data_IF_135124372059
#
_entry.id   IF_135124372059
#
_cell.length_a   1.000
_cell.length_b   1.000
_cell.length_c   1.000
_cell.angle_alpha   90.00
_cell.angle_beta   90.00
_cell.angle_gamma   90.00
#
_symmetry.space_group_name_H-M   'P 1'
#
loop_
_entity.id
_entity.type
_entity.pdbx_description
1 polymer ?
#
# COMPACT_ATOMS: atom_id res chain seq x y z
N UNK A 1 -21.94 7.04 8.10
CA UNK A 1 -20.79 5.76 9.07
C UNK A 1 -21.42 5.35 10.24
N UNK A 2 -21.32 3.69 10.41
CA UNK A 2 -22.75 3.25 11.80
C UNK A 2 -21.45 2.89 12.54
N UNK A 3 -21.49 2.90 13.26
CA UNK A 3 -20.84 2.40 14.70
C UNK A 3 -21.62 1.37 15.94
N UNK A 4 -21.14 0.29 16.75
CA UNK A 4 -21.78 -0.08 17.41
C UNK A 4 -20.95 -0.37 18.54
N UNK A 5 -21.18 -0.04 19.76
CA UNK A 5 -20.71 -0.75 20.92
C UNK A 5 -21.53 -1.55 21.35
N UNK A 6 -20.58 -2.61 21.70
CA UNK A 6 -21.13 -3.82 22.50
C UNK A 6 -19.91 -3.69 23.52
N UNK A 7 -20.61 -4.32 24.92
CA UNK A 7 -20.01 -4.93 26.31
C UNK A 7 -18.49 -4.81 26.17
N UNK A 8 -17.76 -5.64 25.02
CA UNK A 8 -16.49 -6.12 24.67
C UNK A 8 -16.25 -5.28 23.80
N UNK A 9 -16.44 -4.47 22.59
CA UNK A 9 -16.00 -4.19 21.34
C UNK A 9 -16.83 -3.16 20.98
N UNK A 10 -15.70 -1.93 20.10
CA UNK A 10 -16.36 -1.20 19.33
C UNK A 10 -16.37 -1.63 18.04
N UNK A 11 -17.49 -1.38 17.51
CA UNK A 11 -17.40 -2.12 15.68
C UNK A 11 -17.74 -0.81 14.83
N UNK A 12 -17.11 -0.73 14.08
CA UNK A 12 -17.00 0.34 13.12
C UNK A 12 -17.50 -0.34 11.64
N UNK A 13 -18.43 0.25 10.74
CA UNK A 13 -18.77 -0.40 9.63
C UNK A 13 -18.38 0.77 8.97
N UNK A 14 -17.86 0.68 7.43
CA UNK A 14 -17.81 1.76 6.98
C UNK A 14 -18.81 1.71 5.74
N UNK A 15 -18.26 2.41 4.64
CA UNK A 15 -19.69 2.61 3.88
C UNK A 15 -19.51 1.23 3.03
N UNK A 16 -21.09 1.17 3.22
CA UNK A 16 -21.67 -0.23 2.69
C UNK A 16 -22.28 -1.50 3.21
N UNK A 17 -21.23 -0.94 4.41
CA UNK A 17 -21.06 -2.67 4.86
C UNK A 17 -20.24 -3.67 4.36
N UNK A 18 -18.65 -2.93 3.46
CA UNK A 18 -18.03 -3.89 2.87
C UNK A 18 -17.02 -4.31 3.77
N UNK A 19 -16.93 -3.18 4.84
CA UNK A 19 -15.61 -3.51 5.44
C UNK A 19 -15.71 -2.97 7.01
N UNK A 20 -16.10 -4.21 7.95
CA UNK A 20 -15.93 -4.16 9.74
C UNK A 20 -14.65 -3.63 10.28
N UNK A 21 -14.72 -3.02 11.26
CA UNK A 21 -13.40 -3.03 12.20
C UNK A 21 -13.92 -3.32 13.67
N UNK A 22 -13.31 -4.22 14.20
CA UNK A 22 -13.81 -4.49 15.63
C UNK A 22 -12.54 -4.09 16.33
N UNK A 23 -12.56 -3.40 17.50
CA UNK A 23 -11.61 -3.10 18.02
C UNK A 23 -12.24 -3.48 19.87
N UNK A 24 -11.27 -4.39 20.70
CA UNK A 24 -11.75 -4.39 21.47
C UNK A 24 -11.31 -3.02 22.63
N UNK A 25 -12.62 -3.15 23.60
CA UNK A 25 -12.50 -2.46 24.26
C UNK A 25 -11.47 -2.36 25.27
N UNK A 26 -10.81 -3.47 25.60
CA UNK A 26 -9.53 -3.34 26.47
C UNK A 26 -8.62 -2.85 25.77
N UNK A 27 -8.31 -2.79 24.61
CA UNK A 27 -7.35 -2.06 24.10
C UNK A 27 -7.16 -0.84 23.80
N UNK A 28 -8.04 -0.11 24.11
CA UNK A 28 -8.36 1.45 23.52
C UNK A 28 -7.50 1.88 25.29
N UNK A 29 -6.36 2.59 25.19
CA UNK A 29 -5.88 3.03 26.29
C UNK A 29 -6.02 4.20 26.50
N UNK A 30 -6.98 4.87 25.68
CA UNK A 30 -8.10 6.11 26.18
C UNK A 30 -8.33 6.88 24.81
N UNK A 31 -9.10 8.16 24.88
CA UNK A 31 -9.40 9.23 23.69
C UNK A 31 -8.95 10.77 23.77
N UNK A 32 -9.12 11.05 22.60
CA UNK A 32 -8.87 12.61 22.72
C UNK A 32 -10.04 13.11 21.87
N UNK A 33 -10.45 14.59 21.68
CA UNK A 33 -11.34 14.88 20.97
C UNK A 33 -10.82 16.14 20.23
N UNK A 34 -10.88 16.36 18.83
CA UNK A 34 -10.42 17.47 18.17
C UNK A 34 -11.25 18.01 16.84
N UNK A 35 -11.06 19.31 16.49
CA UNK A 35 -12.11 19.72 15.65
C UNK A 35 -11.42 20.72 15.02
N UNK A 36 -12.02 21.27 13.92
CA UNK A 36 -11.59 21.84 12.71
C UNK A 36 -10.03 20.84 11.80
N UNK A 37 -9.66 21.44 10.88
CA UNK A 37 -9.09 20.80 9.99
C UNK A 37 -7.59 20.28 10.14
N UNK A 38 -8.48 18.71 9.29
CA UNK A 38 -7.29 17.52 9.38
C UNK A 38 -5.65 17.76 9.03
N UNK A 39 -5.19 18.24 10.19
CA UNK A 39 -3.80 18.00 9.49
C UNK A 39 -3.20 16.74 9.59
N UNK A 40 -2.95 15.76 8.31
CA UNK A 40 -1.78 14.95 8.41
C UNK A 40 -2.13 14.44 6.65
N UNK A 41 -1.17 13.72 6.82
CA UNK A 41 -0.97 13.33 5.32
C UNK A 41 -1.49 11.59 5.75
N UNK A 42 -2.00 11.92 4.01
CA UNK A 42 -3.23 10.73 3.53
C UNK A 42 -2.04 9.56 3.43
N UNK A 43 -1.81 8.23 4.06
CA UNK A 43 -1.41 6.80 3.13
C UNK A 43 -2.09 6.51 2.55
N UNK A 44 -3.19 5.93 2.48
CA UNK A 44 -4.20 5.09 1.26
C UNK A 44 -6.05 5.81 1.77
N UNK A 45 -6.64 5.75 0.77
CA UNK A 45 -8.13 5.84 0.64
C UNK A 45 -8.61 7.33 0.35
N UNK A 46 -9.38 7.43 0.70
CA UNK A 46 -9.59 8.98 0.38
C UNK A 46 -9.69 9.99 1.80
N UNK A 47 -9.16 11.02 1.86
CA UNK A 47 -8.82 11.98 2.60
C UNK A 47 -8.83 13.64 2.09
N UNK A 48 -8.91 14.56 2.76
CA UNK A 48 -9.15 15.91 2.83
C UNK A 48 -9.01 16.41 4.29
N UNK A 49 -9.02 17.96 4.19
CA UNK A 49 -9.16 18.52 5.44
C UNK A 49 -10.58 18.76 6.04
N UNK A 50 -11.09 18.19 5.55
CA UNK A 50 -12.32 18.38 6.18
C UNK A 50 -13.07 16.82 6.79
N UNK A 51 -12.81 15.44 5.64
CA UNK A 51 -12.95 14.11 5.91
C UNK A 51 -11.76 13.18 5.68
N UNK A 52 -11.80 12.24 6.03
CA UNK A 52 -10.62 11.33 5.78
C UNK A 52 -11.57 9.83 5.84
N UNK A 53 -11.18 8.76 5.18
CA UNK A 53 -11.69 7.62 5.28
C UNK A 53 -10.75 6.85 4.88
N UNK A 54 -10.02 5.86 5.42
CA UNK A 54 -8.75 5.16 5.18
C UNK A 54 -7.20 4.88 6.47
N UNK A 55 -6.59 5.50 5.94
CA UNK A 55 -5.44 5.36 6.77
C UNK A 55 -4.51 7.07 6.35
N UNK A 56 -4.11 7.70 7.67
CA UNK A 56 -3.47 9.01 7.78
C UNK A 56 -2.71 8.85 8.67
N UNK A 57 -1.76 10.08 8.63
CA UNK A 57 -0.97 10.32 9.70
C UNK A 57 -1.08 11.16 9.90
N UNK A 58 -1.86 11.29 11.36
CA UNK A 58 -2.20 13.30 12.12
C UNK A 58 -0.47 13.68 13.09
N UNK A 59 -0.30 14.76 12.46
CA UNK A 59 0.48 15.01 12.87
C UNK A 59 0.87 15.36 14.25
N UNK A 60 -0.17 15.17 15.23
CA UNK A 60 0.16 15.08 16.27
C UNK A 60 -0.18 13.64 17.08
N UNK A 61 -0.97 12.92 16.81
CA UNK A 61 -1.78 11.56 17.40
C UNK A 61 -0.65 10.24 16.56
N UNK A 62 0.00 10.34 15.05
CA UNK A 62 0.64 9.42 15.15
C UNK A 62 -0.47 8.59 13.55
N UNK A 63 -0.43 7.40 13.37
CA UNK A 63 -0.69 6.95 12.18
C UNK A 63 -1.79 6.36 12.93
N UNK A 64 -2.75 6.74 11.89
CA UNK A 64 -4.62 6.93 12.38
C UNK A 64 -5.28 6.22 11.28
N UNK A 65 -6.43 5.48 11.65
CA UNK A 65 -7.41 4.46 10.67
C UNK A 65 -8.50 5.43 10.91
N UNK A 66 -9.09 6.00 9.50
CA UNK A 66 -9.86 7.28 9.60
C UNK A 66 -11.05 6.66 9.13
N UNK A 67 -12.53 7.10 9.91
CA UNK A 67 -13.28 6.88 9.67
C UNK A 67 -14.14 8.47 9.61
N UNK A 68 -13.59 9.41 9.25
CA UNK A 68 -14.33 10.54 9.83
C UNK A 68 -14.91 11.28 8.45
N UNK A 69 -16.09 11.73 8.58
CA UNK A 69 -17.02 11.56 7.50
C UNK A 69 -17.11 13.31 7.28
N UNK A 70 -17.21 14.08 8.53
CA UNK A 70 -16.91 15.33 8.88
C UNK A 70 -16.11 15.92 10.42
N UNK A 71 -15.80 17.21 10.48
CA UNK A 71 -14.37 17.78 11.21
C UNK A 71 -14.91 18.47 12.13
N UNK A 72 -16.25 18.30 12.79
CA UNK A 72 -17.05 19.54 13.71
C UNK A 72 -16.49 18.70 15.24
N UNK A 73 -16.72 17.36 15.01
CA UNK A 73 -15.97 16.72 16.32
C UNK A 73 -15.45 15.34 15.86
N UNK A 74 -13.95 15.06 16.09
CA UNK A 74 -13.45 13.81 15.68
C UNK A 74 -12.48 13.52 16.95
N UNK A 75 -13.07 12.26 17.61
CA UNK A 75 -13.27 11.65 18.57
C UNK A 75 -11.93 10.08 18.43
N UNK A 76 -10.78 10.56 18.87
CA UNK A 76 -9.61 10.12 18.23
C UNK A 76 -9.15 9.00 19.68
N UNK A 77 -9.07 7.65 19.64
CA UNK A 77 -9.13 6.69 20.33
C UNK A 77 -7.60 6.40 19.94
N UNK A 78 -6.79 5.62 21.12
CA UNK A 78 -5.49 5.54 21.52
C UNK A 78 -5.65 4.08 21.74
N UNK A 79 -4.94 3.03 20.52
CA UNK A 79 -4.77 1.40 20.78
C UNK A 79 -2.98 1.45 20.86
N UNK A 80 -2.30 0.36 21.14
CA UNK A 80 -1.09 0.23 20.99
C UNK A 80 -0.51 0.26 19.69
N UNK A 81 -0.56 -0.38 18.63
CA UNK A 81 -0.46 -0.24 17.20
C UNK A 81 -0.81 0.79 16.33
N UNK A 82 -1.81 1.38 16.72
CA UNK A 82 -2.56 2.57 15.38
C UNK A 82 -4.29 3.01 16.33
N UNK A 83 -4.19 4.04 16.06
CA UNK A 83 -5.08 4.79 16.24
C UNK A 83 -6.33 4.73 15.45
N UNK A 84 -7.81 5.34 16.05
CA UNK A 84 -8.47 5.37 15.17
C UNK A 84 -9.22 6.55 15.73
N UNK A 85 -9.74 6.73 14.66
CA UNK A 85 -10.49 8.32 14.26
C UNK A 85 -12.15 8.34 13.75
N UNK A 86 -13.03 8.58 14.59
CA UNK A 86 -14.39 8.50 14.35
C UNK A 86 -15.00 9.79 14.38
N UNK A 87 -15.90 10.34 13.45
CA UNK A 87 -17.19 11.40 13.61
C UNK A 87 -18.20 11.06 13.78
N UNK A 88 -18.74 10.58 15.37
CA UNK A 88 -20.24 10.08 15.44
C UNK A 88 -20.84 11.53 15.21
N UNK A 89 -22.10 11.00 15.16
CA UNK A 89 -23.35 12.08 14.72
C UNK A 89 -23.89 12.72 16.79
N UNK A 90 -23.60 11.98 17.55
CA UNK A 90 -24.26 12.58 18.42
C UNK A 90 -22.62 12.36 19.30
N UNK A 91 -21.33 12.90 19.70
CA UNK A 91 -19.99 13.16 20.35
C UNK A 91 -20.02 12.84 21.92
N UNK A 92 -21.22 13.99 22.28
CA UNK A 92 -21.63 13.71 23.69
C UNK A 92 -22.17 11.88 24.03
N UNK A 93 -22.68 11.61 23.02
CA UNK A 93 -23.29 10.34 23.67
C UNK A 93 -22.24 9.48 23.82
N UNK A 94 -21.23 9.47 22.49
CA UNK A 94 -20.31 8.63 22.55
C UNK A 94 -19.26 8.56 23.44
N UNK A 95 -19.21 9.63 23.99
CA UNK A 95 -18.20 10.18 24.61
C UNK A 95 -18.44 9.53 26.32
N UNK A 96 -20.26 9.41 26.31
CA UNK A 96 -20.92 8.99 27.70
C UNK A 96 -20.91 7.50 27.94
N UNK A 97 -20.65 7.06 25.99
CA UNK A 97 -20.39 5.70 26.35
C UNK A 97 -19.19 4.91 26.28
N UNK A 98 -18.11 5.75 26.29
CA UNK A 98 -16.70 5.39 26.50
C UNK A 98 -16.50 5.85 27.63
N UNK A 99 -17.17 6.68 28.65
CA UNK A 99 -16.69 6.70 30.00
C UNK A 99 -17.23 5.49 30.79
N UNK A 100 -18.29 5.12 30.59
CA UNK A 100 -18.94 4.42 30.96
C UNK A 100 -18.13 2.59 30.78
N UNK A 101 -17.16 2.48 30.08
CA UNK A 101 -16.42 1.78 29.69
C UNK A 101 -15.18 1.76 30.47
N UNK A 102 -15.07 2.88 31.36
CA UNK A 102 -13.79 3.26 31.88
C UNK A 102 -12.56 3.45 30.52
N UNK A 103 -12.80 3.75 29.46
CA UNK A 103 -12.08 4.76 29.00
C UNK A 103 -12.08 6.00 28.95
N UNK A 104 -11.02 6.50 29.39
CA UNK A 104 -11.10 8.14 30.03
C UNK A 104 -10.26 9.01 28.85
N UNK A 105 -10.32 10.54 28.80
CA UNK A 105 -9.63 11.57 28.04
C UNK A 105 -8.71 11.41 28.19
N UNK A 106 -7.26 11.16 27.61
CA UNK A 106 -5.81 11.42 27.54
C UNK A 106 -5.50 12.38 26.74
N UNK A 107 -4.49 13.39 26.57
CA UNK A 107 -3.62 14.06 25.66
C UNK A 107 -2.55 12.92 25.81
N UNK A 108 -2.46 13.04 24.38
CA UNK A 108 -0.91 12.15 23.80
C UNK A 108 -0.32 12.75 22.25
N UNK A 109 1.00 12.86 22.57
CA UNK A 109 1.85 13.45 21.33
C UNK A 109 2.75 12.34 20.95
N UNK A 110 2.41 11.83 19.55
CA UNK A 110 3.46 11.50 18.68
C UNK A 110 4.42 11.91 17.97
N UNK A 111 5.89 11.77 18.81
CA UNK A 111 6.94 12.27 17.20
C UNK A 111 7.38 11.49 16.82
N UNK A 112 7.36 12.01 15.49
CA UNK A 112 7.58 11.69 14.31
C UNK A 112 9.24 12.14 14.06
N UNK A 113 9.79 10.47 14.08
CA UNK A 113 11.32 10.30 14.19
C UNK A 113 11.87 10.72 12.80
N UNK A 114 13.47 10.87 12.73
CA UNK A 114 13.66 11.41 11.65
C UNK A 114 13.31 10.44 10.69
N UNK A 115 13.70 10.50 9.38
CA UNK A 115 13.34 9.29 8.23
C UNK A 115 13.98 8.30 8.47
N UNK A 116 13.04 7.22 8.58
CA UNK A 116 13.47 5.50 8.94
C UNK A 116 14.54 5.76 7.68
N UNK A 117 15.74 5.02 8.08
CA UNK A 117 16.79 4.48 7.37
C UNK A 117 16.17 2.66 6.89
N UNK A 118 15.61 2.86 5.90
CA UNK A 118 14.95 1.86 4.95
C UNK A 118 15.82 0.81 4.61
N UNK A 119 17.10 1.15 4.15
CA UNK A 119 18.20 0.48 3.48
C UNK A 119 18.71 -0.26 4.54
N UNK A 120 18.45 -0.01 5.90
CA UNK A 120 19.60 -1.17 6.99
C UNK A 120 17.87 -1.87 6.69
N UNK A 121 16.91 -1.91 6.97
CA UNK A 121 15.77 -3.02 6.90
C UNK A 121 16.33 -4.34 6.11
N UNK A 122 16.58 -5.64 6.65
CA UNK A 122 16.89 -6.89 6.01
C UNK A 122 16.04 -6.79 4.89
N UNK A 123 14.33 -6.79 5.67
CA UNK A 123 13.61 -7.29 4.91
C UNK A 123 13.27 -6.13 3.73
N UNK A 124 13.31 -5.08 3.61
CA UNK A 124 13.35 -4.29 2.86
C UNK A 124 14.00 -4.29 1.46
N UNK A 125 15.57 -4.38 1.82
CA UNK A 125 16.90 -4.95 1.31
C UNK A 125 16.34 -5.97 0.45
N UNK A 126 16.33 -7.12 1.03
CA UNK A 126 15.66 -8.69 0.40
C UNK A 126 14.52 -8.55 -0.79
N UNK A 127 13.91 -7.38 -0.55
CA UNK A 127 12.69 -7.32 -1.61
C UNK A 127 13.34 -6.67 -2.69
N UNK A 128 13.70 -4.99 -1.99
CA UNK A 128 14.75 -4.85 -3.72
C UNK A 128 15.16 -5.73 -4.40
N UNK A 129 16.31 -6.17 -4.00
CA UNK A 129 17.06 -7.06 -4.58
C UNK A 129 16.57 -7.99 -5.50
N UNK A 130 15.65 -8.77 -4.82
CA UNK A 130 14.71 -9.68 -5.51
C UNK A 130 14.32 -9.33 -6.64
N UNK A 131 13.47 -8.04 -6.46
CA UNK A 131 12.79 -7.28 -7.59
C UNK A 131 14.15 -7.22 -8.75
N UNK A 132 15.47 -6.19 -8.17
CA UNK A 132 16.13 -5.74 -9.33
C UNK A 132 16.46 -7.33 -9.90
N UNK A 133 16.75 -7.99 -9.63
CA UNK A 133 17.19 -9.16 -9.87
C UNK A 133 16.32 -9.71 -10.70
N UNK A 134 15.03 -10.15 -10.44
CA UNK A 134 14.24 -10.51 -11.62
C UNK A 134 14.09 -9.12 -13.05
N UNK A 135 14.08 -8.11 -12.61
CA UNK A 135 14.20 -6.90 -13.76
C UNK A 135 15.04 -7.47 -14.63
N UNK A 136 16.72 -7.56 -14.06
CA UNK A 136 17.70 -7.87 -15.13
C UNK A 136 17.66 -9.22 -15.53
N UNK A 137 17.09 -10.32 -15.42
CA UNK A 137 16.64 -11.37 -15.49
C UNK A 137 16.16 -11.80 -16.37
N UNK A 138 15.01 -10.93 -16.36
CA UNK A 138 14.21 -10.43 -17.81
C UNK A 138 14.69 -10.09 -18.82
N UNK A 139 15.41 -9.02 -18.30
CA UNK A 139 16.11 -7.86 -19.32
C UNK A 139 17.45 -8.20 -20.61
N UNK A 140 17.86 -9.68 -19.49
CA UNK A 140 19.21 -10.13 -20.34
C UNK A 140 18.99 -11.34 -20.52
N UNK A 141 17.86 -11.60 -20.36
CA UNK A 141 17.30 -13.50 -21.03
C UNK A 141 17.19 -13.88 -22.22
N UNK A 142 16.33 -12.76 -22.78
CA UNK A 142 16.38 -12.65 -24.50
C UNK A 142 17.56 -12.34 -25.45
N UNK A 143 18.18 -11.05 -24.75
CA UNK A 143 19.36 -10.98 -25.00
C UNK A 143 20.40 -12.03 -25.04
N UNK A 144 21.02 -12.83 -24.34
CA UNK A 144 21.70 -13.86 -24.14
C UNK A 144 21.31 -14.94 -24.80
N UNK A 145 19.67 -15.22 -25.30
CA UNK A 145 19.19 -16.09 -26.08
C UNK A 145 19.57 -15.74 -27.27
N UNK A 146 19.25 -14.67 -27.99
CA UNK A 146 19.81 -13.72 -29.70
C UNK A 146 21.26 -13.80 -29.58
N UNK A 147 21.68 -13.72 -28.30
CA UNK A 147 23.35 -13.77 -29.10
C UNK A 147 24.12 -15.08 -29.37
N UNK A 148 23.14 -16.26 -28.56
CA UNK A 148 23.89 -17.71 -28.79
C UNK A 148 23.02 -18.22 -30.22
N UNK A 149 22.47 -17.50 -30.60
CA UNK A 149 21.45 -18.02 -31.72
C UNK A 149 20.30 -19.10 -31.34
N UNK A 150 20.00 -19.26 -30.19
CA UNK A 150 18.97 -19.95 -29.91
C UNK A 150 17.56 -19.58 -29.73
N UNK A 151 17.24 -18.52 -30.42
CA UNK A 151 15.92 -17.77 -30.70
C UNK A 151 16.09 -17.88 -32.24
N UNK A 152 14.35 -18.49 -32.61
CA UNK A 152 13.74 -18.42 -33.80
C UNK A 152 13.55 -17.01 -34.48
N UNK A 153 13.90 -17.24 -35.92
CA UNK A 153 14.10 -15.82 -36.80
C UNK A 153 12.78 -15.33 -36.81
N UNK A 154 11.65 -15.47 -36.11
CA UNK A 154 10.15 -14.87 -36.09
C UNK A 154 9.96 -15.95 -34.84
N UNK A 155 9.53 -14.25 -34.13
CA UNK A 155 8.91 -14.49 -32.55
C UNK A 155 7.98 -13.20 -32.56
N UNK A 156 6.63 -14.04 -31.74
CA UNK A 156 5.66 -13.15 -31.81
C UNK A 156 6.22 -11.77 -30.80
N UNK A 157 5.58 -10.83 -31.41
CA UNK A 157 5.83 -9.20 -30.71
C UNK A 157 4.34 -9.13 -29.54
N UNK A 158 3.44 -9.13 -30.42
CA UNK A 158 2.19 -9.27 -29.88
C UNK A 158 1.43 -10.27 -29.80
N UNK A 159 0.48 -10.18 -28.44
CA UNK A 159 -0.83 -11.35 -27.95
C UNK A 159 -2.08 -10.54 -27.74
N UNK A 160 -3.12 -11.39 -28.42
CA UNK A 160 -4.30 -11.26 -28.14
C UNK A 160 -4.78 -11.23 -26.57
N UNK A 161 -5.95 -11.18 -26.06
CA UNK A 161 -6.37 -11.60 -24.72
C UNK A 161 -6.71 -12.62 -24.31
N UNK A 162 -6.67 -13.71 -25.65
CA UNK A 162 -6.50 -15.48 -25.49
C UNK A 162 -4.98 -15.76 -25.91
N UNK A 163 -3.79 -14.94 -25.50
CA UNK A 163 -2.71 -15.50 -25.78
C UNK A 163 -2.19 -15.97 -27.19
N UNK A 164 -3.29 -15.67 -27.97
CA UNK A 164 -2.58 -15.66 -29.74
C UNK A 164 -1.91 -14.91 -30.22
N UNK A 165 -0.70 -15.42 -30.72
CA UNK A 165 0.04 -14.04 -31.62
C UNK A 165 -0.90 -13.44 -32.79
N UNK A 166 -0.51 -12.23 -32.54
CA UNK A 166 -1.40 -10.99 -33.74
C UNK A 166 -0.67 -10.81 -34.41
N UNK A 167 1.01 -10.32 -33.66
CA UNK A 167 2.31 -9.55 -35.18
C UNK A 167 2.85 -10.55 -34.23
N UNK A 168 3.58 -11.20 -35.26
CA UNK A 168 5.47 -12.01 -35.54
C UNK A 168 5.93 -10.35 -36.03
N UNK A 169 7.45 -10.60 -35.89
CA UNK A 169 8.41 -10.27 -36.36
C UNK A 169 9.96 -10.89 -35.86
N UNK A 170 11.12 -9.85 -36.23
CA UNK A 170 12.11 -10.92 -36.27
C UNK A 170 12.77 -10.79 -34.49
N UNK A 171 13.40 -12.34 -34.58
CA UNK A 171 14.19 -12.04 -33.10
C UNK A 171 14.82 -10.78 -32.41
N UNK A 172 15.64 -9.57 -33.48
CA UNK A 172 15.98 -8.48 -32.84
C UNK A 172 14.89 -7.98 -32.58
N UNK A 173 13.73 -7.93 -33.17
CA UNK A 173 12.43 -7.06 -32.80
C UNK A 173 12.30 -7.41 -31.60
N UNK A 174 11.81 -9.05 -31.38
CA UNK A 174 11.23 -9.42 -29.77
C UNK A 174 12.48 -8.64 -28.70
N UNK A 175 13.65 -9.09 -29.41
CA UNK A 175 14.49 -8.60 -27.99
C UNK A 175 14.38 -6.99 -27.93
N UNK A 176 14.43 -5.81 -28.99
CA UNK A 176 14.10 -5.02 -28.22
C UNK A 176 13.21 -4.46 -27.59
N UNK A 177 11.99 -5.16 -27.36
CA UNK A 177 10.28 -5.52 -27.28
C UNK A 177 10.39 -5.50 -25.65
N UNK A 178 11.22 -6.76 -25.26
CA UNK A 178 11.79 -7.52 -24.13
C UNK A 178 12.78 -6.47 -23.31
N UNK A 179 13.58 -5.37 -23.76
CA UNK A 179 14.15 -4.46 -23.22
C UNK A 179 13.74 -4.02 -22.69
N UNK A 180 12.95 -3.41 -23.77
CA UNK A 180 11.73 -2.03 -23.27
C UNK A 180 10.45 -2.43 -22.05
N UNK A 181 10.14 -3.84 -21.92
CA UNK A 181 9.32 -4.18 -20.78
C UNK A 181 10.31 -4.21 -19.60
N UNK A 182 11.42 -4.70 -19.64
CA UNK A 182 12.89 -4.50 -18.66
C UNK A 182 13.15 -2.56 -18.28
N UNK A 183 13.04 -2.16 -19.40
CA UNK A 183 13.37 -0.77 -18.83
C UNK A 183 12.33 -0.48 -18.21
N UNK A 184 10.70 -0.24 -18.46
CA UNK A 184 9.66 0.27 -17.75
C UNK A 184 9.07 -0.70 -16.39
N UNK A 185 9.83 -1.86 -16.09
CA UNK A 185 9.73 -2.25 -15.01
C UNK A 185 11.04 -1.49 -13.96
N UNK A 186 11.59 -1.16 -14.91
CA UNK A 186 12.70 -0.38 -13.64
C UNK A 186 12.62 0.69 -13.06
N UNK A 187 11.93 1.23 -14.24
CA UNK A 187 11.07 2.92 -13.73
C UNK A 187 10.00 2.77 -12.79
N UNK A 188 8.91 1.83 -12.74
CA UNK A 188 8.22 1.10 -12.24
C UNK A 188 8.73 1.12 -10.69
N UNK A 189 10.04 0.08 -10.33
CA UNK A 189 10.55 -0.50 -9.42
C UNK A 189 11.07 1.30 -8.76
N UNK A 190 11.73 1.77 -9.42
CA UNK A 190 12.17 3.08 -9.31
C UNK A 190 11.03 3.91 -8.34
N UNK A 191 10.05 4.46 -9.05
CA UNK A 191 8.93 5.21 -8.67
C UNK A 191 8.38 4.19 -6.98
N UNK A 192 8.50 3.16 -7.15
CA UNK A 192 7.83 2.44 -6.21
C UNK A 192 8.95 2.85 -5.12
N UNK A 193 10.43 3.15 -5.01
CA UNK A 193 10.91 2.70 -4.23
C UNK A 193 10.59 4.13 -3.47
N UNK A 194 10.93 5.14 -3.93
CA UNK A 194 10.53 6.60 -3.74
C UNK A 194 9.49 6.41 -3.04
N UNK A 195 8.06 6.18 -3.44
CA UNK A 195 6.90 5.77 -2.61
C UNK A 195 6.94 5.68 -1.30
N UNK A 196 7.60 4.27 -1.60
CA UNK A 196 8.23 3.84 -0.24
C UNK A 196 8.64 4.51 0.71
N UNK A 197 10.33 5.06 0.16
CA UNK A 197 10.66 6.07 1.05
C UNK A 197 10.30 6.85 1.76
N UNK A 198 9.34 7.79 0.78
CA UNK A 198 8.40 8.82 1.28
C UNK A 198 7.51 8.62 2.64
N UNK A 199 6.58 7.34 2.67
CA UNK A 199 5.93 6.39 3.00
C UNK A 199 6.41 6.06 4.23
N UNK A 200 7.48 5.35 4.48
CA UNK A 200 8.72 4.58 5.60
C UNK A 200 8.38 5.82 6.93
N UNK A 201 8.96 6.95 6.61
CA UNK A 201 8.51 7.90 7.78
C UNK A 201 7.08 7.93 8.37
N UNK A 202 6.61 7.29 8.29
CA UNK A 202 5.03 6.85 8.60
C UNK A 202 4.50 5.77 9.29
N UNK A 203 4.66 5.02 8.24
CA UNK A 203 4.56 3.45 8.43
C UNK A 203 4.89 2.74 7.69
N UNK A 204 6.10 1.82 8.14
CA UNK A 204 7.03 1.14 7.64
C UNK A 204 5.83 -0.49 7.46
N UNK A 205 4.91 -0.84 7.38
CA UNK A 205 4.04 -2.02 6.87
C UNK A 205 3.50 -1.57 5.70
N UNK A 206 3.17 -0.62 5.25
CA UNK A 206 3.17 0.41 4.02
C UNK A 206 4.27 0.46 3.12
N UNK A 207 5.45 1.13 3.51
CA UNK A 207 5.90 1.07 2.82
C UNK A 207 6.69 -0.06 2.10
N UNK A 208 6.25 -1.70 2.30
CA UNK A 208 6.95 -2.83 2.10
C UNK A 208 5.59 -3.37 0.77
N UNK A 209 4.74 -2.87 0.96
CA UNK A 209 3.41 -2.84 -0.13
C UNK A 209 3.87 -2.03 -1.87
N UNK A 210 4.78 -1.27 -1.57
CA UNK A 210 4.87 -0.25 -2.52
C UNK A 210 6.03 -1.61 -3.70
N UNK A 211 7.03 -1.99 -2.46
CA UNK A 211 7.71 -3.08 -3.46
C UNK A 211 7.46 -4.12 -3.91
N UNK A 212 6.31 -5.21 -3.31
CA UNK A 212 5.57 -6.25 -3.30
C UNK A 212 4.96 -6.03 -4.62
N UNK A 213 4.08 -4.59 -4.89
CA UNK A 213 3.79 -4.39 -5.73
C UNK A 213 4.50 -4.20 -7.55
N UNK A 214 5.58 -3.80 -7.04
CA UNK A 214 6.46 -3.74 -8.16
C UNK A 214 7.15 -4.76 -8.46
N UNK A 215 7.52 -5.57 -7.52
CA UNK A 215 8.07 -7.26 -7.74
C UNK A 215 6.58 -8.09 -8.46
N UNK A 216 5.27 -8.04 -8.21
CA UNK A 216 4.40 -8.45 -8.49
C UNK A 216 4.43 -8.32 -9.78
N UNK A 217 4.84 -6.95 -10.26
CA UNK A 217 4.62 -6.64 -11.76
C UNK A 217 5.42 -7.08 -13.27
N UNK A 218 6.69 -7.24 -11.90
CA UNK A 218 8.18 -7.70 -12.63
C UNK A 218 7.84 -9.78 -12.81
N UNK A 219 7.33 -10.18 -12.15
CA UNK A 219 7.20 -11.46 -11.80
C UNK A 219 6.00 -11.63 -13.04
N UNK A 220 4.79 -11.41 -12.95
CA UNK A 220 3.70 -11.09 -14.40
C UNK A 220 4.63 -11.00 -15.45
N UNK A 221 5.31 -10.16 -16.09
CA UNK A 221 5.90 -10.09 -17.21
C UNK A 221 6.93 -11.03 -17.40
N UNK A 222 8.26 -11.09 -16.43
CA UNK A 222 8.61 -12.24 -16.44
C UNK A 222 8.45 -13.59 -16.91
N UNK A 223 6.88 -14.36 -16.14
CA UNK A 223 6.37 -15.25 -16.48
C UNK A 223 5.81 -15.21 -17.82
N UNK A 224 5.04 -14.46 -18.36
CA UNK A 224 4.36 -14.31 -20.22
C UNK A 224 5.73 -14.22 -20.80
N UNK A 225 6.84 -13.87 -20.83
CA UNK A 225 8.15 -13.73 -21.51
C UNK A 225 8.78 -15.55 -21.04
N UNK A 226 8.79 -16.11 -20.07
CA UNK A 226 9.07 -17.74 -20.14
C UNK A 226 8.43 -18.05 -21.51
N UNK A 227 6.71 -17.66 -21.35
CA UNK A 227 5.70 -18.26 -21.76
C UNK A 227 5.98 -18.62 -23.41
N UNK A 228 6.27 -17.34 -23.73
CA UNK A 228 6.93 -16.92 -25.37
C UNK A 228 7.46 -17.21 -25.88
N UNK A 229 9.16 -17.48 -24.82
CA UNK A 229 10.13 -18.62 -25.06
C UNK A 229 9.78 -19.68 -25.43
N UNK A 230 8.83 -20.35 -24.14
CA UNK A 230 9.44 -21.94 -24.54
C UNK A 230 7.80 -22.24 -25.41
N UNK A 231 6.92 -21.15 -25.96
CA UNK A 231 6.50 -21.85 -26.83
C UNK A 231 6.92 -21.54 -28.36
N UNK A 232 8.11 -21.19 -28.46
CA UNK A 232 8.65 -21.08 -30.02
C UNK A 232 9.74 -21.58 -29.89
N UNK A 233 10.46 -21.75 -28.97
CA UNK A 233 11.70 -22.73 -28.77
C UNK A 233 11.30 -24.71 -28.61
#
# INVERSE_FOLDING_TARGET
MKYTITEDELQITGIGNLKKVNIPLSDIKGYTILSGKIKGIKLSGVASNRFALGRSVVKTLGTTRMFVTNNSSVIYLRTEDINYAISPIEPEAFEALLNKNNIFKIQWEVKFNKPNKLYKDKKFRNILFIASATIIGMTLNPLILYLNHKLPNIMPITFDATFKPVRMGTDKQFVSVQMTYGALNAAILFCMYYAAYFCAKYDRKTAYRYLYAALLVAVIFLILQIKIITSTI
#
